data_IF_261129169416
#
_entry.id   IF_261129169416
#
_cell.length_a   1.000
_cell.length_b   1.000
_cell.length_c   1.000
_cell.angle_alpha   90.00
_cell.angle_beta   90.00
_cell.angle_gamma   90.00
#
_symmetry.space_group_name_H-M   'P 1'
#
loop_
_entity.id
_entity.type
_entity.pdbx_description
1 polymer ?
#
# COMPACT_ATOMS: atom_id res chain seq x y z
N UNK A 1 -37.74 6.60 -59.33
CA UNK A 1 -36.59 6.16 -58.79
C UNK A 1 -35.32 6.68 -58.44
N UNK A 2 -35.25 8.07 -58.69
CA UNK A 2 -34.27 8.78 -57.50
C UNK A 2 -34.92 9.17 -56.53
N UNK A 3 -35.80 9.47 -56.39
CA UNK A 3 -35.97 9.80 -54.69
C UNK A 3 -35.82 8.45 -53.63
N UNK A 4 -35.96 7.13 -54.34
CA UNK A 4 -35.62 5.93 -53.59
C UNK A 4 -34.11 5.78 -53.33
N UNK A 5 -33.41 5.77 -54.31
CA UNK A 5 -31.93 6.03 -54.19
C UNK A 5 -31.77 7.46 -53.25
N UNK A 6 -31.69 8.49 -53.01
CA UNK A 6 -31.63 9.28 -51.98
C UNK A 6 -31.72 8.88 -50.98
N UNK A 7 -32.84 8.49 -50.70
CA UNK A 7 -33.25 8.26 -49.47
C UNK A 7 -32.35 6.58 -48.83
N UNK A 8 -32.18 5.84 -49.59
CA UNK A 8 -30.99 4.58 -49.23
C UNK A 8 -29.32 5.47 -48.55
N UNK A 9 -29.75 6.23 -49.73
CA UNK A 9 -27.74 7.17 -49.31
C UNK A 9 -27.86 7.78 -48.23
N UNK A 10 -28.56 8.14 -47.75
CA UNK A 10 -29.10 9.39 -46.50
C UNK A 10 -28.80 8.06 -45.36
N UNK A 11 -29.97 7.33 -45.23
CA UNK A 11 -29.80 6.29 -44.68
C UNK A 11 -28.44 5.44 -44.30
N UNK A 12 -27.66 5.17 -45.51
CA UNK A 12 -26.39 4.68 -45.50
C UNK A 12 -25.69 5.59 -44.77
N UNK A 13 -25.22 6.97 -45.14
CA UNK A 13 -24.68 7.70 -44.71
C UNK A 13 -24.69 8.46 -43.36
N UNK A 14 -26.27 8.18 -42.49
CA UNK A 14 -26.40 8.50 -41.50
C UNK A 14 -26.11 7.08 -39.98
N UNK A 15 -26.23 6.21 -40.74
CA UNK A 15 -25.91 4.70 -40.12
C UNK A 15 -24.11 4.55 -40.03
N UNK A 16 -23.66 5.07 -41.14
CA UNK A 16 -22.19 5.09 -41.40
C UNK A 16 -21.64 6.21 -40.16
N UNK A 17 -22.11 7.38 -39.95
CA UNK A 17 -21.99 8.55 -39.12
C UNK A 17 -21.78 8.07 -37.60
N UNK A 18 -22.98 7.15 -37.18
CA UNK A 18 -23.09 6.64 -35.70
C UNK A 18 -22.32 5.57 -35.88
N UNK A 19 -22.33 4.95 -36.80
CA UNK A 19 -21.46 3.39 -36.31
C UNK A 19 -19.86 4.38 -35.93
N UNK A 20 -19.40 5.29 -36.91
CA UNK A 20 -17.81 5.90 -36.62
C UNK A 20 -17.87 6.34 -35.47
N UNK A 21 -19.05 7.34 -35.08
CA UNK A 21 -19.01 8.06 -33.97
C UNK A 21 -18.89 6.76 -32.56
N UNK A 22 -19.51 5.90 -32.40
CA UNK A 22 -19.12 4.64 -31.39
C UNK A 22 -17.79 4.40 -31.71
N UNK A 23 -17.76 3.76 -32.68
CA UNK A 23 -15.87 3.15 -32.84
C UNK A 23 -15.11 3.68 -32.66
N UNK A 24 -15.45 5.33 -32.93
CA UNK A 24 -14.38 6.49 -32.25
C UNK A 24 -14.07 6.69 -30.69
N UNK A 25 -15.84 6.56 -30.40
CA UNK A 25 -15.69 6.93 -28.77
C UNK A 25 -15.62 4.95 -27.93
N UNK A 26 -15.02 4.03 -28.25
CA UNK A 26 -14.59 3.15 -28.13
C UNK A 26 -13.33 3.09 -28.53
N UNK A 27 -12.95 3.39 -29.28
CA UNK A 27 -11.46 3.15 -29.61
C UNK A 27 -10.56 4.08 -28.76
N UNK A 28 -11.01 5.31 -28.61
CA UNK A 28 -10.32 6.54 -27.69
C UNK A 28 -10.63 6.65 -26.61
N UNK A 29 -11.24 5.53 -26.09
CA UNK A 29 -11.21 5.36 -24.71
C UNK A 29 -9.70 5.46 -23.76
N UNK A 30 -8.89 6.60 -23.32
CA UNK A 30 -7.85 6.18 -22.57
C UNK A 30 -7.85 4.96 -21.94
N UNK A 31 -6.85 4.29 -22.09
CA UNK A 31 -6.27 3.13 -21.10
C UNK A 31 -6.72 3.44 -20.19
N UNK A 32 -7.18 2.48 -19.05
CA UNK A 32 -7.35 2.71 -17.59
C UNK A 32 -6.19 2.92 -17.65
N UNK A 33 -6.29 3.88 -16.30
CA UNK A 33 -5.09 3.84 -15.59
C UNK A 33 -4.87 2.71 -14.53
N UNK A 34 -3.41 1.50 -14.22
CA UNK A 34 -3.57 0.47 -13.51
C UNK A 34 -3.16 1.01 -12.50
N UNK A 35 -3.35 0.97 -11.63
CA UNK A 35 -2.97 1.79 -10.07
C UNK A 35 -3.08 0.38 -9.07
N UNK A 36 -1.99 1.00 -7.98
CA UNK A 36 -2.44 0.15 -6.19
C UNK A 36 -2.66 1.39 -5.53
N UNK A 37 -3.81 2.01 -4.98
CA UNK A 37 -3.69 2.73 -3.66
C UNK A 37 -4.00 2.11 -2.54
N UNK A 38 -2.99 2.26 -1.28
CA UNK A 38 -2.94 1.68 -0.12
C UNK A 38 -2.63 2.76 1.07
N UNK A 39 -2.89 3.00 2.26
CA UNK A 39 -2.94 3.65 3.25
C UNK A 39 -2.73 2.99 4.79
N UNK A 40 -2.41 3.41 5.93
CA UNK A 40 -2.64 2.60 7.21
C UNK A 40 -3.49 3.91 7.91
N UNK A 41 -4.27 3.15 8.48
CA UNK A 41 -5.10 3.88 8.80
C UNK A 41 -4.86 3.34 10.59
N UNK A 42 -5.85 4.45 11.64
CA UNK A 42 -6.30 4.48 12.53
C UNK A 42 -7.24 3.77 13.32
N UNK A 43 -7.73 2.74 14.41
CA UNK A 43 -8.64 2.35 14.72
C UNK A 43 -9.98 2.73 14.17
N UNK A 44 -9.93 4.00 14.28
CA UNK A 44 -11.39 5.16 13.47
C UNK A 44 -11.57 4.65 12.20
N UNK A 45 -10.96 4.12 11.67
CA UNK A 45 -11.13 4.40 9.92
C UNK A 45 -9.98 5.49 9.76
N UNK A 46 -9.38 6.76 10.20
CA UNK A 46 -8.93 7.73 9.81
C UNK A 46 -7.21 7.80 9.58
N UNK A 47 -6.57 9.04 8.69
CA UNK A 47 -5.50 8.87 8.58
C UNK A 47 -4.97 9.68 9.89
N UNK A 48 -5.57 9.50 11.05
CA UNK A 48 -4.72 10.66 12.13
C UNK A 48 -5.29 9.72 13.22
N UNK A 49 -5.10 10.54 14.56
CA UNK A 49 -5.33 9.58 15.55
C UNK A 49 -4.78 8.18 15.69
N UNK A 50 -3.59 7.80 15.35
CA UNK A 50 -2.89 6.38 15.46
C UNK A 50 -2.54 5.86 16.72
N UNK A 51 -2.53 7.02 17.41
CA UNK A 51 -2.16 6.41 19.51
C UNK A 51 -3.08 6.90 20.35
N UNK A 52 -3.54 6.34 21.75
CA UNK A 52 -4.56 6.52 22.20
C UNK A 52 -4.34 7.63 23.34
N UNK A 53 -3.16 8.14 23.08
CA UNK A 53 -2.73 9.73 23.97
C UNK A 53 -2.68 10.94 22.89
N UNK A 54 -1.81 11.95 23.83
CA UNK A 54 -1.97 13.09 23.09
C UNK A 54 -0.32 13.12 22.61
N UNK A 55 0.00 13.10 21.00
CA UNK A 55 1.22 13.06 20.31
C UNK A 55 1.50 11.56 20.06
N UNK A 56 2.51 11.18 19.42
CA UNK A 56 3.18 9.85 19.36
C UNK A 56 3.71 9.08 20.41
N UNK A 57 3.06 8.76 21.85
CA UNK A 57 3.95 8.44 22.88
C UNK A 57 2.91 6.92 22.72
N UNK A 58 3.88 5.35 22.82
CA UNK A 58 3.09 4.11 23.51
C UNK A 58 3.75 3.88 24.47
N UNK A 59 2.90 3.56 25.48
CA UNK A 59 3.13 2.58 26.70
C UNK A 59 3.12 1.58 26.95
N UNK A 60 4.27 0.79 27.47
CA UNK A 60 4.32 -0.61 27.61
C UNK A 60 3.09 -1.17 28.08
N UNK A 61 2.79 -2.30 27.57
CA UNK A 61 1.72 -2.86 27.24
C UNK A 61 0.32 -2.22 26.50
N UNK A 62 -0.18 -1.15 26.14
CA UNK A 62 -0.47 -0.64 24.96
C UNK A 62 -0.88 -1.23 23.85
N UNK A 63 -1.97 -1.76 23.75
CA UNK A 63 -2.33 -2.45 22.43
C UNK A 63 -3.22 -1.38 21.25
N UNK A 64 -2.05 -1.04 20.11
CA UNK A 64 -2.57 -0.12 18.97
C UNK A 64 -2.86 -1.29 18.17
N UNK A 65 -4.45 -0.65 17.57
CA UNK A 65 -4.88 -1.73 16.59
C UNK A 65 -5.18 -0.74 15.16
N UNK A 66 -4.41 -1.03 14.24
CA UNK A 66 -4.20 -0.16 12.70
C UNK A 66 -4.58 -1.40 11.97
N UNK A 67 -5.32 -0.49 10.61
CA UNK A 67 -5.37 -1.63 9.19
C UNK A 67 -4.78 -0.55 7.99
N UNK A 68 -4.27 -1.64 7.67
CA UNK A 68 -4.15 -1.36 5.85
C UNK A 68 -5.80 -1.76 4.90
N UNK A 69 -5.68 -0.72 4.00
CA UNK A 69 -6.77 -0.62 3.07
C UNK A 69 -5.61 -0.38 1.86
N UNK A 70 -6.24 -1.45 0.77
CA UNK A 70 -5.16 -1.87 0.06
C UNK A 70 -6.30 -1.83 -1.23
N UNK A 71 -6.36 -1.27 -1.90
CA UNK A 71 -7.32 -1.17 -3.47
C UNK A 71 -6.51 -1.63 -5.07
N UNK A 72 -7.20 -2.51 -5.53
CA UNK A 72 -6.69 -2.76 -6.38
C UNK A 72 -7.27 -2.63 -7.67
N UNK A 73 -6.45 -1.57 -9.13
CA UNK A 73 -7.47 -1.31 -10.05
C UNK A 73 -6.27 -1.72 -10.76
N UNK A 74 -5.51 -2.81 -11.16
CA UNK A 74 -4.87 -3.44 -11.88
C UNK A 74 -5.24 -4.35 -12.98
N UNK A 75 -6.38 -4.00 -13.28
CA UNK A 75 -7.15 -5.06 -14.19
C UNK A 75 -7.42 -6.40 -14.39
N UNK A 76 -6.21 -6.98 -13.40
CA UNK A 76 -6.26 -8.20 -12.64
C UNK A 76 -6.27 -8.52 -11.24
N UNK A 77 -6.44 -9.90 -10.96
CA UNK A 77 -6.59 -9.76 -9.51
C UNK A 77 -4.74 -10.12 -8.81
N UNK A 78 -4.47 -9.50 -7.97
CA UNK A 78 -3.02 -9.76 -7.26
C UNK A 78 -2.95 -9.88 -5.78
N UNK A 79 -1.71 -10.70 -5.94
CA UNK A 79 -1.35 -11.32 -4.92
C UNK A 79 -0.26 -10.15 -4.37
N UNK A 80 -0.87 -9.75 -3.18
CA UNK A 80 -0.18 -8.53 -2.63
C UNK A 80 0.66 -9.17 -1.03
N UNK A 81 1.76 -8.81 -0.90
CA UNK A 81 2.44 -8.69 0.51
C UNK A 81 2.96 -7.14 1.29
N UNK A 82 2.53 -7.00 2.21
CA UNK A 82 2.64 -5.92 3.02
C UNK A 82 3.57 -6.34 4.02
N UNK A 83 4.84 -6.07 4.05
CA UNK A 83 6.38 -5.74 4.52
C UNK A 83 6.26 -4.76 6.06
N UNK A 84 6.16 -4.83 7.06
CA UNK A 84 6.89 -4.40 7.99
C UNK A 84 8.05 -4.41 8.90
N UNK A 85 8.36 -3.39 9.15
CA UNK A 85 10.00 -2.80 9.98
C UNK A 85 10.39 -2.08 10.41
N UNK A 86 10.61 -2.16 11.10
CA UNK A 86 11.19 -0.56 12.26
C UNK A 86 12.10 -0.37 12.44
N UNK A 87 12.88 0.84 12.39
CA UNK A 87 13.67 1.94 11.98
C UNK A 87 13.45 2.85 12.92
N UNK A 88 14.60 3.59 13.05
CA UNK A 88 14.77 5.05 14.02
C UNK A 88 14.76 6.00 12.86
N UNK A 89 15.35 7.07 13.51
CA UNK A 89 15.70 8.36 12.90
C UNK A 89 16.70 8.59 11.87
N UNK A 90 17.87 7.31 11.92
CA UNK A 90 18.84 7.52 11.11
C UNK A 90 18.91 6.91 10.29
N UNK A 91 18.03 5.75 10.14
CA UNK A 91 17.72 4.63 9.11
C UNK A 91 17.34 5.73 8.08
N UNK A 92 17.85 5.13 6.84
CA UNK A 92 17.45 5.57 5.38
C UNK A 92 16.06 5.09 4.95
N UNK A 93 15.38 6.00 4.86
CA UNK A 93 13.97 5.34 4.08
C UNK A 93 13.93 5.13 3.26
N UNK A 94 13.04 4.29 2.78
CA UNK A 94 12.61 3.66 1.55
C UNK A 94 11.60 4.85 0.53
N UNK A 95 11.97 4.73 -0.73
CA UNK A 95 11.47 5.70 -1.73
C UNK A 95 10.92 4.86 -2.35
N UNK A 96 10.00 5.20 -3.68
CA UNK A 96 9.74 5.00 -5.04
C UNK A 96 10.60 4.13 -5.61
N UNK A 97 12.26 4.15 -5.53
CA UNK A 97 12.93 3.81 -6.79
C UNK A 97 14.22 2.81 -6.22
N UNK A 98 13.88 3.00 -4.70
CA UNK A 98 14.81 2.01 -3.80
C UNK A 98 14.19 0.99 -3.46
N UNK A 99 14.55 -0.58 -3.59
CA UNK A 99 13.63 -1.15 -3.73
C UNK A 99 13.42 -1.77 -2.02
N UNK A 100 12.53 -1.34 -1.25
CA UNK A 100 12.23 -1.87 0.19
C UNK A 100 13.79 -1.26 1.16
N UNK A 101 13.75 -1.29 2.57
CA UNK A 101 14.24 -1.00 3.24
C UNK A 101 15.38 -1.63 4.10
N UNK A 102 16.56 -1.56 4.01
CA UNK A 102 17.67 -2.65 4.32
C UNK A 102 17.38 -2.94 5.83
N UNK A 103 16.75 -2.53 6.41
CA UNK A 103 16.18 -3.00 7.69
C UNK A 103 15.25 -4.01 8.13
N UNK A 104 16.05 -5.28 8.58
CA UNK A 104 15.14 -6.58 8.72
C UNK A 104 13.64 -6.62 8.55
N UNK A 105 13.22 -7.57 8.08
CA UNK A 105 11.52 -7.67 8.22
C UNK A 105 11.38 -7.76 9.70
N UNK A 106 9.98 -7.14 10.44
CA UNK A 106 9.89 -7.78 11.40
C UNK A 106 8.40 -9.09 11.69
N UNK A 107 7.89 -9.28 10.06
CA UNK A 107 7.01 -9.99 9.55
C UNK A 107 6.27 -8.84 8.60
N UNK A 108 5.12 -10.03 7.77
CA UNK A 108 4.40 -10.02 6.47
C UNK A 108 3.37 -10.40 6.71
N UNK A 109 2.21 -9.90 5.72
CA UNK A 109 0.61 -9.93 5.70
C UNK A 109 0.41 -9.80 4.31
N UNK A 110 0.14 -11.21 3.84
CA UNK A 110 -0.39 -11.51 2.43
C UNK A 110 -1.78 -11.87 2.09
N UNK A 111 -2.06 -11.37 0.74
CA UNK A 111 -3.99 -11.34 1.11
C UNK A 111 -4.05 -11.11 -1.25
N UNK A 112 -4.80 -12.26 -1.52
CA UNK A 112 -5.36 -11.88 -2.87
C UNK A 112 -6.35 -10.47 -2.71
N UNK A 113 -6.20 -9.81 -3.79
CA UNK A 113 -7.40 -8.92 -4.03
C UNK A 113 -7.79 -9.06 -5.56
N UNK A 114 -8.96 -9.17 -5.50
CA UNK A 114 -9.35 -9.10 -6.55
C UNK A 114 -9.96 -7.39 -7.81
N UNK A 115 -9.58 -7.83 -8.88
CA UNK A 115 -9.54 -6.27 -9.55
C UNK A 115 -10.64 -4.86 -8.95
N UNK A 116 -10.60 -3.98 -8.77
CA UNK A 116 -11.67 -2.89 -8.64
C UNK A 116 -11.91 -3.63 -7.13
N UNK A 117 -11.31 -4.22 -6.08
CA UNK A 117 -12.04 -4.49 -5.27
C UNK A 117 -10.65 -3.48 -4.13
N UNK A 118 -11.23 -3.62 -2.57
CA UNK A 118 -10.45 -3.13 -1.72
C UNK A 118 -10.10 -4.02 -0.31
N UNK A 119 -9.08 -4.65 -0.08
CA UNK A 119 -9.25 -5.37 1.17
C UNK A 119 -8.35 -4.68 2.52
N UNK A 120 -9.01 -4.84 3.56
CA UNK A 120 -8.58 -4.50 4.95
C UNK A 120 -7.31 -5.91 5.81
N UNK A 121 -6.88 -5.08 5.96
CA UNK A 121 -5.60 -6.19 6.54
C UNK A 121 -5.24 -5.62 8.22
N UNK A 122 -5.69 -6.00 9.12
CA UNK A 122 -5.62 -5.80 10.60
C UNK A 122 -4.23 -5.84 11.21
N UNK A 123 -3.57 -4.96 11.96
CA UNK A 123 -2.41 -4.63 12.48
C UNK A 123 -2.14 -4.50 13.56
N UNK A 124 -2.26 -5.35 14.23
CA UNK A 124 -2.19 -5.13 16.01
C UNK A 124 -0.91 -5.29 16.75
N UNK A 125 -0.32 -4.42 17.30
CA UNK A 125 0.64 -4.11 18.34
C UNK A 125 0.93 -3.83 19.06
N UNK A 126 1.81 -4.23 20.02
CA UNK A 126 2.24 -3.54 21.45
C UNK A 126 3.35 -3.83 21.59
N UNK A 127 3.89 -2.60 22.31
CA UNK A 127 5.85 -2.67 23.06
C UNK A 127 5.50 -3.69 24.43
N UNK A 128 6.09 -4.68 24.40
CA UNK A 128 5.74 -5.57 25.90
C UNK A 128 6.85 -5.36 26.48
N UNK A 129 8.36 -4.83 26.01
CA UNK A 129 9.51 -4.70 27.05
C UNK A 129 10.13 -3.58 26.61
N UNK A 130 11.16 -3.05 27.18
CA UNK A 130 12.10 -2.02 27.38
C UNK A 130 13.17 -2.16 27.61
N UNK A 131 14.38 -2.19 26.91
CA UNK A 131 16.00 -2.41 27.51
C UNK A 131 16.85 -1.37 26.80
N UNK A 132 17.82 -0.68 27.65
CA UNK A 132 18.70 0.48 27.46
C UNK A 132 19.79 -0.19 27.44
N UNK A 133 20.99 0.17 26.25
CA UNK A 133 22.03 -0.57 26.04
C UNK A 133 22.80 0.85 25.46
N UNK A 134 23.44 1.44 26.29
CA UNK A 134 24.83 2.57 25.48
C UNK A 134 23.91 3.91 24.98
N UNK A 135 23.04 4.19 25.83
CA UNK A 135 21.90 5.64 25.74
C UNK A 135 21.11 4.97 24.87
N UNK A 136 21.09 3.94 24.14
CA UNK A 136 20.20 3.67 23.28
C UNK A 136 18.96 2.89 23.99
N UNK A 137 17.70 2.67 23.64
CA UNK A 137 16.73 2.14 24.23
C UNK A 137 16.00 1.40 22.82
N UNK A 138 16.10 -0.02 23.17
CA UNK A 138 15.61 -1.22 22.38
C UNK A 138 13.93 -1.47 22.80
N UNK A 139 13.39 -2.05 22.29
CA UNK A 139 12.15 -2.44 22.29
C UNK A 139 11.50 -4.31 22.10
N UNK A 140 10.81 -4.47 22.79
CA UNK A 140 10.18 -6.07 22.28
C UNK A 140 9.08 -5.51 21.88
N UNK A 141 8.32 -6.82 21.11
CA UNK A 141 7.20 -6.01 20.45
C UNK A 141 6.93 -7.31 20.17
N UNK A 142 4.59 -7.60 20.23
CA UNK A 142 3.78 -8.29 19.52
C UNK A 142 3.53 -7.45 18.84
N UNK A 143 3.52 -8.48 17.37
CA UNK A 143 2.75 -7.90 15.98
C UNK A 143 1.53 -9.10 15.62
N UNK A 144 0.79 -8.86 15.58
CA UNK A 144 -0.24 -9.97 15.48
C UNK A 144 -0.56 -11.24 15.95
N UNK A 145 -0.12 -11.06 17.06
CA UNK A 145 0.25 -11.79 17.84
C UNK A 145 1.90 -12.70 18.54
N UNK A 146 2.52 -12.60 17.31
CA UNK A 146 3.70 -12.94 17.34
C UNK A 146 4.83 -11.87 17.95
N UNK A 147 5.57 -12.84 18.90
CA UNK A 147 6.97 -11.71 19.57
C UNK A 147 7.66 -11.57 18.14
N UNK A 148 8.20 -10.36 18.70
CA UNK A 148 9.13 -9.89 17.48
C UNK A 148 10.45 -9.18 18.32
N UNK A 149 11.46 -9.25 18.19
CA UNK A 149 13.10 -8.54 18.72
C UNK A 149 13.41 -7.96 17.59
N UNK A 150 13.08 -5.99 17.88
CA UNK A 150 14.19 -5.52 16.52
C UNK A 150 15.43 -5.63 17.15
N UNK A 151 16.06 -5.26 15.81
CA UNK A 151 17.38 -4.98 15.79
C UNK A 151 18.19 -3.36 15.77
N UNK A 152 16.78 -2.80 15.93
CA UNK A 152 17.22 -1.12 16.23
C UNK A 152 16.90 -0.27 17.52
N UNK A 153 18.09 0.37 18.21
CA UNK A 153 17.54 0.85 19.41
C UNK A 153 17.21 2.40 19.01
N UNK A 154 16.50 3.46 19.65
CA UNK A 154 16.58 4.70 19.55
C UNK A 154 16.59 5.75 20.65
N UNK A 155 17.26 6.59 20.65
CA UNK A 155 17.71 7.35 21.41
C UNK A 155 16.81 7.89 22.84
N UNK A 156 16.82 7.86 23.79
CA UNK A 156 16.22 7.90 24.83
C UNK A 156 14.29 6.93 24.40
N UNK A 157 14.73 6.47 23.52
CA UNK A 157 13.22 5.51 23.07
C UNK A 157 12.32 6.62 22.09
N UNK A 158 12.60 8.10 21.88
CA UNK A 158 11.88 8.78 20.75
C UNK A 158 12.75 8.24 19.36
N UNK A 159 11.79 8.45 18.50
CA UNK A 159 11.44 8.37 17.37
C UNK A 159 11.77 7.31 16.56
N UNK A 160 11.32 6.11 16.84
CA UNK A 160 11.00 4.49 16.22
C UNK A 160 10.25 4.86 15.48
N UNK A 161 10.27 4.37 14.05
CA UNK A 161 9.80 4.73 12.97
C UNK A 161 9.08 3.06 12.39
N UNK A 162 7.85 2.90 12.16
CA UNK A 162 7.71 2.18 11.05
C UNK A 162 7.49 2.42 9.94
N UNK A 163 8.31 1.21 9.19
CA UNK A 163 8.02 1.47 7.65
C UNK A 163 7.16 -0.31 7.40
N UNK A 164 5.96 0.70 6.38
CA UNK A 164 5.01 -0.47 5.97
C UNK A 164 5.43 -0.69 4.09
N UNK A 165 6.05 -1.66 3.44
CA UNK A 165 6.24 -1.91 2.18
C UNK A 165 5.09 -2.30 1.42
N UNK A 166 4.03 -2.17 0.43
CA UNK A 166 4.21 -3.02 -0.12
C UNK A 166 5.05 -3.79 -1.74
N UNK A 167 4.08 -4.83 -1.55
CA UNK A 167 5.02 -5.90 -2.58
C UNK A 167 3.74 -6.68 -3.38
N UNK A 168 4.17 -6.75 -4.66
CA UNK A 168 3.28 -7.79 -5.26
C UNK A 168 3.69 -8.57 -6.23
N UNK A 169 3.29 -10.16 -5.99
CA UNK A 169 3.71 -11.09 -6.89
C UNK A 169 4.01 -11.02 -8.23
N UNK A 170 5.02 -11.15 -8.88
CA UNK A 170 5.52 -11.08 -10.18
C UNK A 170 6.11 -12.47 -10.57
N UNK A 171 4.44 -12.90 -11.67
CA UNK A 171 4.69 -13.96 -12.15
C UNK A 171 5.25 -14.19 -13.02
N UNK A 172 6.27 -13.16 -13.67
CA UNK A 172 7.72 -13.77 -14.47
C UNK A 172 8.59 -14.06 -13.72
N UNK A 173 8.76 -13.24 -12.94
CA UNK A 173 9.92 -13.49 -11.67
C UNK A 173 9.70 -14.69 -10.34
N UNK A 174 8.08 -15.37 -10.39
CA UNK A 174 8.26 -16.01 -9.57
C UNK A 174 8.32 -15.63 -8.20
N UNK A 175 8.09 -14.31 -8.11
CA UNK A 175 8.56 -13.80 -6.65
C UNK A 175 8.01 -12.17 -6.23
N UNK A 176 7.61 -11.99 -5.33
CA UNK A 176 7.04 -10.56 -4.55
C UNK A 176 8.43 -9.63 -5.20
N UNK A 177 7.69 -8.39 -5.41
CA UNK A 177 8.46 -7.41 -5.93
C UNK A 177 8.06 -6.52 -5.45
N UNK A 178 8.89 -5.17 -5.03
CA UNK A 178 8.72 -4.18 -4.05
C UNK A 178 7.58 -3.26 -4.95
N UNK A 179 6.87 -2.67 -4.57
CA UNK A 179 5.53 -1.77 -5.43
C UNK A 179 5.00 -2.84 -6.14
N UNK A 180 4.25 -2.13 -7.37
CA UNK A 180 3.25 -2.32 -7.81
C UNK A 180 3.72 -2.14 -9.04
N UNK A 181 3.09 -3.18 -10.32
CA UNK A 181 4.23 -2.60 -12.12
C UNK A 181 2.92 -1.48 -12.50
N UNK A 182 3.33 -0.59 -13.02
CA UNK A 182 3.00 0.41 -13.33
C UNK A 182 3.00 0.54 -14.96
N UNK A 183 3.01 1.42 -15.43
CA UNK A 183 2.91 1.42 -17.31
C UNK A 183 3.89 0.96 -17.50
N UNK A 184 5.44 1.43 -16.47
CA UNK A 184 6.61 1.98 -17.55
C UNK A 184 7.69 1.37 -16.42
N UNK A 185 7.18 1.20 -15.40
CA UNK A 185 8.16 0.83 -14.41
C UNK A 185 7.14 0.26 -13.12
N UNK A 186 7.71 -0.26 -11.95
CA UNK A 186 7.25 -0.48 -10.87
C UNK A 186 7.75 0.84 -9.77
N UNK A 187 6.54 0.97 -9.29
CA UNK A 187 5.80 2.02 -8.29
C UNK A 187 6.24 2.03 -7.17
N UNK A 188 6.82 1.85 -6.11
CA UNK A 188 6.86 1.33 -4.64
C UNK A 188 6.24 3.22 -3.82
N UNK A 189 4.96 2.55 -2.88
CA UNK A 189 4.92 3.65 -2.44
C UNK A 189 5.03 3.43 -1.06
N UNK A 190 6.15 3.03 -0.35
CA UNK A 190 6.54 3.30 1.77
C UNK A 190 5.76 4.22 2.24
N UNK A 191 5.05 3.22 3.17
CA UNK A 191 4.04 4.08 4.39
C UNK A 191 5.28 4.26 5.42
N UNK A 192 5.25 5.45 6.45
CA UNK A 192 5.66 5.38 7.42
C UNK A 192 5.37 5.93 8.86
N UNK A 193 5.07 5.96 10.09
CA UNK A 193 4.61 5.79 11.22
C UNK A 193 5.48 6.03 12.08
N UNK A 194 5.67 7.11 12.72
CA UNK A 194 6.63 7.83 13.83
C UNK A 194 5.79 7.23 15.36
N UNK A 195 6.68 7.18 16.30
CA UNK A 195 6.49 7.05 17.50
C UNK A 195 7.58 7.15 18.58
N UNK A 196 7.27 6.97 19.56
CA UNK A 196 8.12 7.37 20.93
C UNK A 196 7.78 5.79 21.70
N UNK A 197 8.58 5.32 22.42
CA UNK A 197 8.35 4.06 23.30
C UNK A 197 8.82 5.34 24.77
N UNK A 198 7.71 5.61 25.54
CA UNK A 198 7.62 6.10 27.03
C UNK A 198 7.69 5.08 28.13
#
# INVERSE_FOLDING_TARGET
MQRKVALLLLLFASFSLVYSSIAYYLLSRPPTQEFMAWGVFSPSGTLSNYFSGAGANVTRGESLNWHFAVTNQMGSIQYVQIVYRLGNSTGASPNATIPGSTVPPLGNSSIFIPNAQTAIVNFTWVVTSRSTVGGLVFITMTINGKQVFPSVGAVAGQRFRFFFELWTYDLASNSFQYGYKGQNSRVGVPLQVWFNSA
#
